data_IF_497552931247
#
_entry.id   IF_497552931247
#
_cell.length_a   1.000
_cell.length_b   1.000
_cell.length_c   1.000
_cell.angle_alpha   90.00
_cell.angle_beta   90.00
_cell.angle_gamma   90.00
#
_symmetry.space_group_name_H-M   'P 1'
#
loop_
_entity.id
_entity.type
_entity.pdbx_description
1 polymer ?
#
# COMPACT_ATOMS: atom_id res chain seq x y z
N UNK A 1 21.88 -13.11 33.71
CA UNK A 1 20.88 -13.08 34.08
C UNK A 1 19.98 -12.23 32.78
N UNK A 2 19.04 -13.31 32.23
CA UNK A 2 18.32 -12.39 30.57
C UNK A 2 16.91 -11.88 30.85
N UNK A 3 17.42 -10.83 30.46
CA UNK A 3 16.03 -9.75 30.53
C UNK A 3 14.91 -11.00 29.80
N UNK A 4 13.66 -11.11 30.69
CA UNK A 4 12.67 -11.64 30.66
C UNK A 4 12.05 -10.89 29.36
N UNK A 5 11.75 -11.08 28.09
CA UNK A 5 11.33 -10.24 26.89
C UNK A 5 10.32 -10.21 27.16
N UNK A 6 9.85 -8.81 27.29
CA UNK A 6 8.55 -8.24 27.49
C UNK A 6 7.87 -8.01 26.50
N UNK A 7 7.33 -9.07 26.31
CA UNK A 7 6.36 -10.01 25.16
C UNK A 7 5.51 -8.48 25.23
N UNK A 8 4.64 -8.08 26.05
CA UNK A 8 3.77 -6.99 25.39
C UNK A 8 3.74 -6.19 24.72
N UNK A 9 4.62 -5.65 24.27
CA UNK A 9 4.92 -4.55 23.26
C UNK A 9 4.97 -5.12 21.57
N UNK A 10 5.52 -6.59 21.65
CA UNK A 10 5.61 -7.36 20.56
C UNK A 10 4.00 -7.68 20.08
N UNK A 11 3.22 -8.36 21.24
CA UNK A 11 1.89 -8.55 20.96
C UNK A 11 0.97 -7.28 20.82
N UNK A 12 1.32 -6.23 21.53
CA UNK A 12 0.57 -4.62 21.15
C UNK A 12 0.98 -4.23 19.67
N UNK A 13 1.61 -4.79 19.77
CA UNK A 13 2.30 -4.52 17.57
C UNK A 13 1.19 -5.30 17.04
N UNK A 14 1.90 -7.27 17.15
CA UNK A 14 0.84 -7.46 16.35
C UNK A 14 -0.39 -7.52 16.28
N UNK A 15 -1.20 -7.45 17.37
CA UNK A 15 -2.54 -7.17 17.74
C UNK A 15 -2.89 -6.21 17.24
N UNK A 16 -2.20 -5.00 16.94
CA UNK A 16 -2.86 -3.61 15.92
C UNK A 16 -2.83 -4.24 14.69
N UNK A 17 -1.36 -4.79 14.34
CA UNK A 17 -1.48 -4.87 12.58
C UNK A 17 -2.42 -6.05 12.12
N UNK A 18 -3.05 -6.98 13.34
CA UNK A 18 -4.11 -8.00 12.74
C UNK A 18 -5.51 -7.11 12.82
N UNK A 19 -5.95 -6.14 13.67
CA UNK A 19 -7.00 -5.67 13.99
C UNK A 19 -6.93 -3.87 14.34
N UNK A 20 -6.25 -3.56 13.09
CA UNK A 20 -6.01 -2.03 12.99
C UNK A 20 -7.40 -1.25 13.82
N UNK A 21 -8.75 -1.55 13.46
CA UNK A 21 -9.91 -0.92 13.12
C UNK A 21 -10.49 -1.14 14.98
N UNK A 22 -9.83 -2.42 15.64
CA UNK A 22 -10.25 -2.61 16.64
C UNK A 22 -9.52 -1.77 17.98
N UNK A 23 -8.51 -2.11 17.15
CA UNK A 23 -7.16 -1.65 18.28
C UNK A 23 -6.24 -0.52 17.45
N UNK A 24 -7.39 0.21 17.15
CA UNK A 24 -6.53 1.95 17.12
C UNK A 24 -5.52 2.44 17.99
N UNK A 25 -6.24 2.21 19.40
CA UNK A 25 -5.17 2.75 20.62
C UNK A 25 -3.94 2.38 21.08
N UNK A 26 -3.34 0.99 20.34
CA UNK A 26 -2.37 0.18 20.26
C UNK A 26 -1.92 0.84 19.16
N UNK A 27 -1.83 1.88 18.62
CA UNK A 27 -0.96 2.49 17.15
C UNK A 27 -0.39 2.78 17.73
N UNK A 28 0.06 3.93 18.76
CA UNK A 28 1.88 4.36 19.10
C UNK A 28 2.44 3.55 19.27
N UNK A 29 2.14 2.43 20.66
CA UNK A 29 2.61 1.11 20.59
C UNK A 29 3.57 0.22 19.91
N UNK A 30 2.59 -0.01 18.21
CA UNK A 30 3.17 -0.97 17.59
C UNK A 30 4.34 0.19 16.49
N UNK A 31 3.87 1.56 16.83
CA UNK A 31 4.97 2.03 16.37
C UNK A 31 6.26 2.22 16.84
N UNK A 32 6.25 2.60 18.04
CA UNK A 32 7.51 2.23 19.17
C UNK A 32 8.33 1.19 19.01
N UNK A 33 7.41 -0.11 19.25
CA UNK A 33 8.23 -1.48 19.01
C UNK A 33 8.65 -1.26 17.42
N UNK A 34 8.24 -1.18 16.46
CA UNK A 34 8.44 -1.44 15.28
C UNK A 34 9.35 -0.84 14.51
N UNK A 35 9.59 0.64 15.12
CA UNK A 35 10.92 1.64 14.70
C UNK A 35 11.96 0.93 15.67
N UNK A 36 12.34 -0.01 17.07
CA UNK A 36 13.35 -0.51 17.11
C UNK A 36 13.58 -1.57 16.67
N UNK A 37 12.35 -2.26 16.33
CA UNK A 37 12.21 -3.61 15.47
C UNK A 37 13.37 -3.52 13.99
N UNK A 38 13.22 -2.73 13.07
CA UNK A 38 13.43 -2.31 11.93
C UNK A 38 14.63 -3.31 11.69
N UNK A 39 15.09 -4.23 10.95
CA UNK A 39 16.26 -4.45 10.27
C UNK A 39 16.56 -5.70 11.37
N UNK A 40 15.98 -6.09 12.68
CA UNK A 40 15.69 -7.14 13.35
C UNK A 40 15.59 -8.63 13.08
N UNK A 41 15.17 -8.95 14.08
CA UNK A 41 14.78 -10.34 13.37
C UNK A 41 13.15 -10.96 14.16
N UNK A 42 12.53 -9.55 14.74
CA UNK A 42 11.59 -9.68 15.22
C UNK A 42 10.79 -9.48 14.00
N UNK A 43 10.95 -8.55 13.14
CA UNK A 43 10.43 -8.02 11.80
C UNK A 43 9.98 -9.24 10.65
N UNK A 44 10.32 -10.53 11.00
CA UNK A 44 9.60 -11.56 10.57
C UNK A 44 8.40 -12.46 10.87
N UNK A 45 7.77 -11.76 12.37
CA UNK A 45 6.26 -11.54 12.68
C UNK A 45 5.48 -10.55 11.86
N UNK A 46 5.93 -9.99 10.89
CA UNK A 46 5.13 -8.92 10.09
C UNK A 46 5.46 -8.88 8.94
N UNK A 47 4.34 -8.97 8.37
CA UNK A 47 3.92 -9.05 6.94
C UNK A 47 3.98 -7.44 6.48
N UNK A 48 5.10 -7.41 5.45
CA UNK A 48 5.47 -5.93 4.67
C UNK A 48 4.43 -5.15 4.12
N UNK A 49 3.65 -5.89 3.45
CA UNK A 49 2.08 -5.40 2.58
C UNK A 49 1.25 -4.98 3.40
N UNK A 50 1.06 -5.60 4.81
CA UNK A 50 0.24 -5.51 6.24
C UNK A 50 1.09 -3.70 6.66
N UNK A 51 2.25 -4.10 6.73
CA UNK A 51 2.92 -1.88 7.07
C UNK A 51 2.79 -1.53 6.46
N UNK A 52 2.55 -1.33 5.14
CA UNK A 52 2.86 -0.13 3.81
C UNK A 52 1.09 -0.28 4.07
N UNK A 53 0.17 -0.98 4.12
CA UNK A 53 -1.59 -0.58 4.20
C UNK A 53 -1.54 0.19 5.66
N UNK A 54 -1.13 -0.01 6.82
CA UNK A 54 -0.79 0.69 7.79
C UNK A 54 -0.27 1.80 7.79
N UNK A 55 0.52 2.35 6.79
CA UNK A 55 1.85 3.29 7.31
C UNK A 55 2.50 2.95 8.40
N UNK A 56 3.00 2.02 8.65
CA UNK A 56 3.67 1.49 9.68
C UNK A 56 5.26 1.67 9.72
N UNK A 57 6.58 1.05 10.22
CA UNK A 57 7.86 1.07 10.33
C UNK A 57 8.22 -0.04 9.56
N UNK A 58 8.99 -0.31 8.87
CA UNK A 58 9.33 -1.61 8.18
C UNK A 58 8.11 -2.10 6.90
N UNK A 59 7.78 -0.79 6.48
CA UNK A 59 6.97 -0.62 5.28
C UNK A 59 8.04 -1.18 4.32
N UNK A 60 6.84 -1.79 2.92
CA UNK A 60 7.96 -2.00 1.99
C UNK A 60 8.23 -0.85 1.15
N UNK A 61 9.27 -0.21 1.02
CA UNK A 61 9.44 1.01 -0.03
C UNK A 61 9.11 0.65 -0.99
N UNK A 62 7.95 1.24 -1.27
CA UNK A 62 7.41 1.24 -3.08
C UNK A 62 8.21 2.97 -3.30
N UNK A 63 8.74 2.65 -4.49
CA UNK A 63 9.30 3.75 -5.74
C UNK A 63 8.50 4.96 -5.43
N UNK A 64 8.40 5.88 -5.10
CA UNK A 64 7.79 6.91 -5.25
C UNK A 64 7.33 6.68 -6.93
N UNK A 65 8.15 6.73 -7.53
CA UNK A 65 7.81 6.96 -9.27
C UNK A 65 6.76 5.81 -9.24
N UNK A 66 6.82 4.72 -9.25
CA UNK A 66 5.53 3.58 -9.11
C UNK A 66 4.02 4.15 -8.71
N UNK A 67 3.78 4.78 -7.45
CA UNK A 67 2.74 5.51 -7.15
C UNK A 67 2.64 6.74 -8.11
N UNK A 68 3.60 7.48 -8.76
CA UNK A 68 3.27 8.88 -9.35
C UNK A 68 3.16 8.24 -10.77
N UNK A 69 3.26 7.23 -11.45
CA UNK A 69 2.93 6.08 -12.37
C UNK A 69 1.57 5.84 -12.37
N UNK A 70 1.66 5.23 -11.42
CA UNK A 70 0.00 4.47 -11.47
C UNK A 70 -1.03 5.33 -11.54
N UNK A 71 -0.84 7.18 -10.82
CA UNK A 71 -1.74 7.74 -10.63
C UNK A 71 -1.87 8.62 -11.69
N UNK A 72 -1.17 8.75 -12.71
CA UNK A 72 -0.36 9.33 -14.16
C UNK A 72 -1.15 8.21 -15.44
N UNK A 73 -1.33 7.07 -15.17
CA UNK A 73 -1.94 5.84 -15.64
C UNK A 73 -3.08 6.05 -15.47
N UNK A 74 -4.02 5.89 -14.67
CA UNK A 74 -4.99 5.98 -14.06
C UNK A 74 -5.95 7.34 -14.20
N UNK A 75 -5.46 8.57 -14.82
CA UNK A 75 -5.75 9.97 -15.37
C UNK A 75 -5.92 9.51 -16.65
N UNK A 76 -4.93 9.01 -17.55
CA UNK A 76 -4.73 8.89 -18.67
C UNK A 76 -6.17 8.42 -19.60
N UNK A 77 -6.22 6.66 -18.49
CA UNK A 77 -7.01 5.94 -18.72
C UNK A 77 -8.77 6.62 -18.68
N UNK A 78 -8.83 7.52 -17.88
CA UNK A 78 -9.94 8.67 -17.42
C UNK A 78 -10.62 9.79 -18.41
N UNK A 79 -9.16 9.66 -18.78
CA UNK A 79 -9.28 10.77 -20.08
C UNK A 79 -10.03 10.20 -21.77
N UNK A 80 -9.27 8.88 -21.43
CA UNK A 80 -9.67 8.20 -22.55
C UNK A 80 -11.06 7.75 -22.76
N UNK A 81 -11.75 7.32 -21.50
CA UNK A 81 -12.80 6.84 -21.80
C UNK A 81 -13.66 8.19 -21.95
N UNK A 82 -13.48 9.38 -21.10
CA UNK A 82 -14.12 10.39 -20.97
C UNK A 82 -14.45 10.20 -22.73
N UNK A 83 -13.41 10.81 -23.52
CA UNK A 83 -13.00 11.10 -24.55
C UNK A 83 -14.17 10.17 -25.53
N UNK A 84 -13.80 8.26 -25.82
CA UNK A 84 -14.33 7.49 -26.41
C UNK A 84 -16.00 7.45 -25.66
N UNK A 85 -16.30 8.21 -24.96
CA UNK A 85 -17.89 8.56 -24.38
C UNK A 85 -18.53 9.71 -25.01
N UNK A 86 -17.80 10.92 -25.48
CA UNK A 86 -17.99 11.81 -26.39
C UNK A 86 -17.83 11.69 -27.61
N UNK A 87 -16.94 10.79 -27.98
CA UNK A 87 -16.65 10.61 -29.55
C UNK A 87 -18.55 9.71 -30.12
N UNK A 88 -19.01 8.86 -29.20
CA UNK A 88 -20.05 7.62 -29.12
C UNK A 88 -21.12 8.30 -29.05
N UNK A 89 -21.01 9.67 -28.57
CA UNK A 89 -22.38 10.66 -28.26
C UNK A 89 -22.94 11.10 -29.52
N UNK A 90 -20.98 11.38 -30.49
CA UNK A 90 -21.51 12.19 -31.98
C UNK A 90 -21.71 10.71 -33.03
N UNK A 91 -22.02 9.72 -32.43
CA UNK A 91 -22.22 8.36 -33.55
C UNK A 91 -21.04 8.10 -33.90
N UNK A 92 -19.53 8.06 -33.55
CA UNK A 92 -17.98 7.76 -33.66
C UNK A 92 -17.80 6.57 -32.97
N UNK A 93 -17.45 5.48 -33.36
CA UNK A 93 -17.12 4.76 -32.87
C UNK A 93 -15.51 4.37 -32.85
N UNK A 94 -14.65 3.69 -31.79
CA UNK A 94 -13.31 3.51 -32.30
C UNK A 94 -12.86 2.40 -32.06
N UNK A 95 -12.56 2.06 -32.81
CA UNK A 95 -12.50 0.63 -32.82
C UNK A 95 -10.65 0.32 -32.24
N UNK A 96 -10.39 0.02 -30.95
CA UNK A 96 -9.40 -0.41 -30.33
C UNK A 96 -8.44 -1.06 -31.00
N UNK A 97 -8.86 -2.19 -31.95
CA UNK A 97 -7.64 -2.82 -33.30
C UNK A 97 -7.37 -1.99 -33.87
N UNK A 98 -7.90 -1.04 -34.29
CA UNK A 98 -7.02 -0.18 -35.32
C UNK A 98 -6.29 0.85 -34.22
N UNK A 99 -6.24 0.93 -32.64
CA UNK A 99 -5.17 1.93 -32.04
C UNK A 99 -4.19 1.31 -31.78
N UNK A 100 -3.95 0.00 -32.12
CA UNK A 100 -2.52 -0.87 -31.94
C UNK A 100 -1.17 -0.43 -33.56
N UNK A 101 -0.23 0.40 -32.53
CA UNK A 101 0.60 1.19 -33.06
C UNK A 101 1.22 -0.55 -33.30
N UNK A 102 1.83 -0.67 -34.67
CA UNK A 102 3.07 -1.56 -35.31
C UNK A 102 4.30 -0.63 -34.52
N UNK A 103 4.91 -1.25 -33.89
CA UNK A 103 6.19 -0.85 -32.71
C UNK A 103 6.27 -0.17 -32.00
#
# INVERSE_FOLDING_TARGET
SGAANDLNPLIDAVTYCMQSDSASYLRQNAIDFLEGAVGGPDMKYFKRKRLTKLDLPGQQEIPLHRKTLSAAKQRLILKAKRTQHVLKDYGITVDPSKLRKNG
#
